data_IF_901213868057
#
_entry.id   IF_901213868057
#
_cell.length_a   1.000
_cell.length_b   1.000
_cell.length_c   1.000
_cell.angle_alpha   90.00
_cell.angle_beta   90.00
_cell.angle_gamma   90.00
#
_symmetry.space_group_name_H-M   'P 1'
#
loop_
_entity.id
_entity.type
_entity.pdbx_description
1 polymer ?
#
# COMPACT_ATOMS: atom_id res chain seq x y z
N UNK A 1 13.32 8.35 10.54
CA UNK A 1 13.17 7.20 10.19
C UNK A 1 13.39 6.81 8.27
N UNK A 2 14.43 6.20 7.98
CA UNK A 2 14.23 5.78 6.69
C UNK A 2 13.93 4.76 6.21
N UNK A 3 12.75 4.36 5.49
CA UNK A 3 12.13 3.45 4.87
C UNK A 3 12.35 3.14 3.65
N UNK A 4 12.97 1.61 3.04
CA UNK A 4 13.17 1.27 1.89
C UNK A 4 12.14 0.70 1.24
N UNK A 5 11.94 0.93 0.32
CA UNK A 5 10.76 -0.08 -0.70
C UNK A 5 11.81 -0.87 -1.76
N UNK A 6 11.16 -2.43 -2.06
CA UNK A 6 12.31 -2.96 -3.16
C UNK A 6 11.24 -4.08 -3.61
N UNK A 7 10.63 -4.52 -4.95
CA UNK A 7 10.20 -5.80 -5.35
C UNK A 7 10.48 -7.10 -5.15
N UNK A 8 10.65 -8.27 -3.94
CA UNK A 8 11.41 -8.97 -4.38
C UNK A 8 10.41 -10.54 -4.44
N UNK A 9 10.49 -11.80 -4.80
CA UNK A 9 9.93 -12.47 -4.57
C UNK A 9 10.54 -13.52 -3.63
N UNK A 10 9.73 -14.33 -2.79
CA UNK A 10 10.31 -15.16 -1.31
C UNK A 10 11.15 -16.58 -2.36
N UNK A 11 12.05 -16.70 -1.68
CA UNK A 11 13.04 -18.29 -2.01
C UNK A 11 12.00 -19.56 -1.49
N UNK A 12 12.86 -19.85 -2.24
CA UNK A 12 12.47 -21.73 -2.03
C UNK A 12 12.26 -22.22 -0.36
N UNK A 13 13.29 -21.59 0.20
CA UNK A 13 13.30 -21.38 1.92
C UNK A 13 12.03 -20.41 2.53
N UNK A 14 11.80 -19.54 1.84
CA UNK A 14 10.84 -18.82 2.59
C UNK A 14 11.45 -17.48 2.85
N UNK A 15 13.22 -17.47 2.36
CA UNK A 15 13.30 -16.34 3.19
C UNK A 15 13.37 -14.93 1.96
N UNK A 16 13.22 -13.84 2.61
CA UNK A 16 13.39 -12.80 1.54
C UNK A 16 14.53 -11.92 1.77
N UNK A 17 15.48 -12.07 0.29
CA UNK A 17 16.90 -11.76 0.11
C UNK A 17 16.83 -10.24 0.07
N UNK A 18 17.81 -9.49 0.73
CA UNK A 18 18.04 -7.91 0.77
C UNK A 18 18.84 -7.50 -0.86
N UNK A 19 18.62 -7.16 -1.78
CA UNK A 19 19.47 -6.75 -2.46
C UNK A 19 20.45 -6.32 -1.54
N UNK A 20 22.00 -6.34 -2.88
CA UNK A 20 23.18 -5.58 -2.27
C UNK A 20 23.07 -4.47 -1.97
N UNK A 21 22.81 -3.50 -2.88
CA UNK A 21 22.20 -1.92 -2.13
C UNK A 21 22.12 -1.73 -0.91
N UNK A 22 21.35 -2.54 -0.13
CA UNK A 22 20.39 -2.23 0.96
C UNK A 22 21.62 -2.76 1.73
N UNK A 23 22.29 -3.88 1.49
CA UNK A 23 23.19 -4.47 2.62
C UNK A 23 24.82 -3.32 2.56
N UNK A 24 24.76 -3.04 1.91
CA UNK A 24 25.60 -2.02 1.97
C UNK A 24 25.08 -0.28 2.90
N UNK A 25 24.03 -0.22 2.46
CA UNK A 25 23.28 0.89 3.79
C UNK A 25 23.15 0.87 4.98
N UNK A 26 22.44 -0.99 5.33
CA UNK A 26 22.25 -1.42 6.28
C UNK A 26 23.51 -1.84 7.44
N UNK A 27 23.73 -0.73 8.38
CA UNK A 27 24.66 -1.51 9.64
C UNK A 27 24.79 -2.91 10.23
N UNK A 28 25.44 -3.73 10.67
CA UNK A 28 24.97 -5.20 10.85
C UNK A 28 24.72 -4.72 12.01
N UNK A 29 23.93 -5.75 12.86
CA UNK A 29 23.17 -5.62 13.71
C UNK A 29 22.48 -4.17 14.44
N UNK A 30 21.92 -3.29 13.23
CA UNK A 30 20.61 -2.97 13.23
C UNK A 30 19.36 -3.27 13.82
N UNK A 31 18.60 -2.66 14.41
CA UNK A 31 17.46 -2.79 14.53
C UNK A 31 16.75 -2.46 13.24
N UNK A 32 15.76 -3.43 12.72
CA UNK A 32 15.18 -3.13 11.35
C UNK A 32 13.60 -3.59 11.80
N UNK A 33 12.45 -2.33 11.38
CA UNK A 33 11.32 -2.76 11.33
C UNK A 33 10.86 -3.39 9.39
N UNK A 34 10.50 -4.51 9.50
CA UNK A 34 10.26 -5.20 8.66
C UNK A 34 8.63 -5.12 8.10
N UNK A 35 7.99 -4.77 6.45
CA UNK A 35 6.64 -4.91 6.55
C UNK A 35 6.56 -5.45 4.92
N UNK A 36 5.91 -6.32 4.81
CA UNK A 36 5.67 -7.43 3.47
C UNK A 36 4.40 -6.68 3.21
N UNK A 37 3.98 -6.86 1.73
CA UNK A 37 3.09 -6.02 1.00
C UNK A 37 3.08 -7.58 0.09
N UNK A 38 1.99 -8.12 -0.05
CA UNK A 38 1.54 -9.43 -1.22
C UNK A 38 0.83 -8.55 -1.80
N UNK A 39 1.10 -8.69 -3.37
CA UNK A 39 0.04 -8.47 -4.10
C UNK A 39 -0.79 -9.44 -4.41
N UNK A 40 -2.08 -9.31 -3.73
CA UNK A 40 -3.21 -9.63 -3.90
C UNK A 40 -4.04 -9.37 -5.59
N UNK A 41 -3.60 -10.57 -5.54
CA UNK A 41 -4.47 -10.91 -7.02
C UNK A 41 -5.77 -10.99 -7.48
N UNK A 42 -6.19 -10.71 -6.16
CA UNK A 42 -8.13 -10.62 -6.69
C UNK A 42 -8.72 -9.61 -5.40
N UNK A 43 -8.01 -9.18 -4.03
CA UNK A 43 -8.73 -8.02 -3.58
C UNK A 43 -9.47 -7.62 -4.23
N UNK A 44 -8.46 -6.61 -5.21
CA UNK A 44 -9.10 -5.00 -5.68
C UNK A 44 -10.12 -4.91 -6.05
N UNK A 45 -10.88 -6.46 -6.49
CA UNK A 45 -12.59 -6.39 -7.70
C UNK A 45 -13.17 -5.91 -6.01
N UNK A 46 -13.26 -6.18 -5.09
CA UNK A 46 -14.27 -5.88 -3.83
C UNK A 46 -13.88 -4.75 -3.28
N UNK A 47 -12.50 -4.40 -3.27
CA UNK A 47 -12.52 -3.30 -2.78
C UNK A 47 -12.72 -2.12 -3.65
N UNK A 48 -12.41 -1.97 -5.17
CA UNK A 48 -12.46 -1.17 -5.75
C UNK A 48 -14.03 -1.66 -6.34
N UNK A 49 -14.76 -2.19 -5.98
CA UNK A 49 -16.56 -2.20 -6.08
C UNK A 49 -16.91 -1.45 -5.44
N UNK A 50 -16.40 -1.85 -4.00
CA UNK A 50 -17.00 -1.19 -2.81
C UNK A 50 -16.71 0.43 -2.46
N UNK A 51 -15.18 0.70 -3.29
CA UNK A 51 -14.85 2.17 -2.85
C UNK A 51 -16.04 2.83 -4.31
N UNK A 52 -15.92 2.31 -5.46
CA UNK A 52 -16.78 2.56 -6.25
C UNK A 52 -18.36 3.21 -5.49
N UNK A 53 -19.26 1.97 -5.45
CA UNK A 53 -20.52 1.88 -5.02
C UNK A 53 -20.71 3.17 -3.54
N UNK A 54 -19.76 2.82 -2.55
CA UNK A 54 -20.01 3.56 -1.83
C UNK A 54 -19.03 5.29 -2.17
N UNK A 55 -18.46 5.42 -2.91
CA UNK A 55 -17.81 6.99 -3.31
C UNK A 55 -19.00 7.57 -3.73
N UNK A 56 -19.57 6.92 -4.85
CA UNK A 56 -21.04 7.32 -5.69
C UNK A 56 -22.24 7.58 -5.05
N UNK A 57 -22.24 6.77 -4.16
CA UNK A 57 -23.13 6.73 -2.88
C UNK A 57 -23.54 8.16 -1.98
N UNK A 58 -22.27 8.35 -1.71
CA UNK A 58 -21.88 9.86 -0.76
C UNK A 58 -21.78 11.38 -1.29
N UNK A 59 -22.40 11.31 -2.45
CA UNK A 59 -23.22 12.44 -3.70
C UNK A 59 -24.14 12.55 -3.69
N UNK A 60 -24.96 12.26 -2.66
CA UNK A 60 -26.00 12.85 -2.89
C UNK A 60 -26.19 14.48 -2.78
N UNK A 61 -27.46 14.86 -3.53
CA UNK A 61 -27.58 16.30 -3.70
C UNK A 61 -27.94 16.94 -2.36
N UNK A 62 -27.95 16.65 -1.10
CA UNK A 62 -27.81 17.12 -0.05
C UNK A 62 -26.42 17.88 1.01
N UNK A 63 -25.66 17.47 0.09
CA UNK A 63 -24.37 18.09 0.07
C UNK A 63 -23.47 19.19 -0.57
N UNK A 64 -24.81 19.86 -0.95
CA UNK A 64 -24.86 20.78 -1.84
C UNK A 64 -24.66 22.20 -1.14
N UNK A 65 -24.09 22.68 -0.22
CA UNK A 65 -23.89 23.59 0.86
C UNK A 65 -23.67 24.77 0.56
N UNK A 66 -23.24 24.68 -0.74
CA UNK A 66 -22.71 26.10 -2.03
C UNK A 66 -23.09 26.42 -3.06
N UNK A 67 -24.12 25.64 -3.57
CA UNK A 67 -24.43 25.86 -5.21
C UNK A 67 -26.02 27.20 -4.71
N UNK A 68 -26.20 27.54 -3.77
CA UNK A 68 -26.78 28.81 -3.93
C UNK A 68 -25.81 30.57 -3.15
N UNK A 69 -25.04 30.57 -3.84
CA UNK A 69 -24.57 32.17 -4.41
C UNK A 69 -24.11 32.15 -5.86
N UNK A 70 -25.02 32.57 -6.40
CA UNK A 70 -24.60 33.59 -7.85
C UNK A 70 -25.54 34.10 -8.96
#
# INVERSE_FOLDING_TARGET
MKAFEFETTLTADRAVNLPSELKTQLAPGSSIRVILLLRESNEDKGWTYLTSEQFLKGYSDSDKVYDDEF
#
